data_IF_021873853295
#
_entry.id   IF_021873853295
#
_cell.length_a   1.000
_cell.length_b   1.000
_cell.length_c   1.000
_cell.angle_alpha   90.00
_cell.angle_beta   90.00
_cell.angle_gamma   90.00
#
_symmetry.space_group_name_H-M   'P 1'
#
loop_
_entity.id
_entity.type
_entity.pdbx_description
1 polymer ?
#
# COMPACT_ATOMS: atom_id res chain seq x y z
N UNK A 1 24.00 -9.25 -11.71
CA UNK A 1 23.49 -9.44 -13.22
C UNK A 1 22.46 -8.27 -13.13
N UNK A 2 22.87 -7.40 -14.24
CA UNK A 2 21.34 -6.50 -14.32
C UNK A 2 20.71 -6.98 -15.12
N UNK A 3 19.42 -7.28 -14.64
CA UNK A 3 18.22 -8.20 -15.17
C UNK A 3 17.64 -7.10 -16.75
N UNK A 4 17.83 -7.82 -17.84
CA UNK A 4 17.15 -7.18 -18.74
C UNK A 4 15.32 -6.74 -18.65
N UNK A 5 15.49 -5.32 -18.49
CA UNK A 5 14.08 -4.92 -18.31
C UNK A 5 13.13 -5.99 -19.01
N UNK A 6 12.20 -6.44 -18.54
CA UNK A 6 10.49 -6.82 -19.05
C UNK A 6 9.40 -6.26 -18.14
N UNK A 7 8.26 -6.82 -19.03
CA UNK A 7 7.00 -6.84 -18.95
C UNK A 7 6.51 -7.66 -18.44
N UNK A 8 6.19 -8.38 -17.27
CA UNK A 8 5.57 -9.07 -16.68
C UNK A 8 3.96 -9.62 -17.06
N UNK A 9 3.27 -10.18 -17.79
CA UNK A 9 1.77 -10.19 -17.78
C UNK A 9 1.48 -11.86 -17.18
N UNK A 10 -0.23 -11.46 -16.63
CA UNK A 10 -0.87 -12.80 -16.58
C UNK A 10 -2.16 -12.11 -16.61
N UNK A 11 -2.89 -13.53 -16.44
CA UNK A 11 -4.73 -12.90 -16.72
C UNK A 11 -5.29 -14.19 -17.02
N UNK A 12 -6.41 -14.22 -17.15
CA UNK A 12 -7.75 -15.59 -17.26
C UNK A 12 -8.51 -14.71 -17.52
N UNK A 13 -9.77 -15.08 -19.12
CA UNK A 13 -10.34 -14.80 -19.67
C UNK A 13 -10.85 -12.97 -20.23
N UNK A 14 -11.57 -12.35 -19.79
CA UNK A 14 -11.45 -10.76 -19.76
C UNK A 14 -10.47 -10.01 -19.45
N UNK A 15 -9.47 -10.73 -18.26
CA UNK A 15 -9.15 -9.10 -17.28
C UNK A 15 -7.27 -9.81 -17.65
N UNK A 16 -6.54 -9.25 -17.79
CA UNK A 16 -5.14 -9.28 -17.97
C UNK A 16 -4.58 -7.89 -17.06
N UNK A 17 -3.27 -8.28 -16.88
CA UNK A 17 -2.58 -7.32 -15.88
C UNK A 17 -0.77 -7.88 -16.27
N UNK A 18 -0.14 -6.38 -17.08
CA UNK A 18 1.14 -6.01 -17.01
C UNK A 18 1.67 -5.23 -16.13
N UNK A 19 2.73 -5.90 -15.67
CA UNK A 19 3.82 -5.19 -14.76
C UNK A 19 5.11 -4.66 -15.55
N UNK A 20 5.65 -3.75 -14.90
CA UNK A 20 6.96 -3.10 -15.06
C UNK A 20 7.48 -2.90 -14.39
N UNK A 21 8.32 -3.68 -13.77
CA UNK A 21 8.91 -3.76 -12.54
C UNK A 21 10.36 -2.80 -12.29
N UNK A 22 11.02 -2.46 -13.65
CA UNK A 22 12.34 -1.63 -13.65
C UNK A 22 11.33 -0.24 -13.11
N UNK A 23 10.48 0.39 -13.69
CA UNK A 23 9.48 1.33 -13.69
C UNK A 23 8.67 1.08 -12.34
N UNK A 24 8.72 1.12 -10.68
CA UNK A 24 8.38 0.36 -9.60
C UNK A 24 6.75 1.25 -9.96
N UNK A 25 5.56 0.61 -9.69
CA UNK A 25 4.17 1.42 -9.82
C UNK A 25 3.85 1.13 -11.27
N UNK A 26 4.47 0.92 -12.23
CA UNK A 26 4.09 1.13 -13.67
C UNK A 26 3.04 0.01 -13.58
N UNK A 27 1.81 -0.64 -14.07
CA UNK A 27 1.06 -1.57 -14.49
C UNK A 27 0.37 -1.31 -15.47
N UNK A 28 -0.53 -2.45 -16.42
CA UNK A 28 -1.71 -1.62 -16.76
C UNK A 28 -2.35 -2.95 -16.87
N UNK A 29 -3.75 -3.09 -17.41
CA UNK A 29 -4.91 -3.84 -17.41
C UNK A 29 -5.36 -3.78 -18.75
N UNK A 30 -5.62 -4.75 -18.99
CA UNK A 30 -6.59 -5.09 -20.64
C UNK A 30 -7.13 -5.66 -20.77
N UNK A 31 -8.08 -6.18 -21.66
CA UNK A 31 -9.10 -7.40 -21.68
C UNK A 31 -8.37 -8.19 -22.50
N UNK A 32 -7.34 -8.53 -23.22
CA UNK A 32 -6.41 -9.57 -23.71
C UNK A 32 -5.75 -9.19 -23.29
N UNK A 33 -4.24 -10.27 -23.55
CA UNK A 33 -2.97 -10.36 -23.11
C UNK A 33 -2.06 -8.95 -24.04
N UNK A 34 -2.59 -9.02 -25.23
CA UNK A 34 -1.16 -7.89 -26.08
C UNK A 34 -1.89 -6.48 -25.58
N UNK A 35 -2.92 -6.79 -25.63
CA UNK A 35 -4.09 -5.02 -24.91
C UNK A 35 -3.04 -4.88 -23.99
N UNK A 36 -3.41 -5.69 -22.74
CA UNK A 36 -2.03 -5.51 -21.56
C UNK A 36 -1.09 -5.33 -21.58
N UNK A 37 0.06 -5.81 -22.49
CA UNK A 37 1.74 -5.29 -22.87
C UNK A 37 1.30 -3.92 -23.86
N UNK A 38 0.45 -3.55 -24.81
CA UNK A 38 0.46 -2.75 -25.52
C UNK A 38 -0.11 -1.73 -24.72
N UNK A 39 -0.77 -1.39 -23.37
CA UNK A 39 -1.47 -0.58 -22.37
C UNK A 39 -0.41 -0.47 -21.39
N UNK A 40 0.41 -1.26 -20.98
CA UNK A 40 1.71 -0.80 -20.14
C UNK A 40 2.76 -0.15 -20.27
N UNK A 41 3.43 -0.15 -21.68
CA UNK A 41 4.26 0.47 -22.61
C UNK A 41 3.56 2.06 -23.03
N UNK A 42 2.56 2.20 -22.72
CA UNK A 42 1.59 3.31 -22.79
C UNK A 42 1.74 3.86 -21.28
N UNK A 43 1.18 2.97 -20.57
CA UNK A 43 1.55 3.45 -19.00
C UNK A 43 2.86 3.71 -18.63
N UNK A 44 4.10 2.78 -18.95
CA UNK A 44 4.95 3.55 -18.56
C UNK A 44 5.60 5.16 -19.03
N UNK A 45 4.88 5.51 -20.30
CA UNK A 45 5.57 6.88 -20.88
C UNK A 45 4.61 7.84 -19.75
N UNK A 46 3.67 7.14 -19.42
CA UNK A 46 2.28 8.43 -19.07
C UNK A 46 3.01 8.28 -17.76
N UNK A 47 3.57 7.29 -16.61
CA UNK A 47 3.83 7.11 -15.46
C UNK A 47 5.29 8.45 -15.23
N UNK A 48 5.89 7.98 -16.41
CA UNK A 48 7.25 8.58 -16.21
C UNK A 48 7.21 10.11 -16.07
N UNK A 49 6.22 11.03 -17.56
CA UNK A 49 5.33 12.32 -17.48
C UNK A 49 5.04 12.80 -16.37
N UNK A 50 4.13 11.63 -15.44
CA UNK A 50 3.79 12.06 -13.65
C UNK A 50 4.81 12.42 -12.90
N UNK A 51 5.57 11.34 -12.64
CA UNK A 51 6.97 11.48 -11.79
C UNK A 51 7.52 13.20 -12.26
N UNK A 52 8.44 13.22 -13.29
CA UNK A 52 9.01 13.68 -14.00
C UNK A 52 7.98 15.69 -13.42
N UNK A 53 6.68 15.71 -14.03
CA UNK A 53 5.80 16.54 -13.74
C UNK A 53 5.72 17.18 -12.16
N UNK A 54 5.98 16.19 -11.18
CA UNK A 54 5.81 16.38 -9.85
C UNK A 54 7.33 16.17 -9.60
N UNK A 55 8.20 16.50 -9.95
CA UNK A 55 9.75 16.71 -9.85
C UNK A 55 10.37 15.37 -9.09
N UNK A 56 10.32 13.93 -9.33
CA UNK A 56 10.87 12.90 -9.23
C UNK A 56 11.27 12.69 -10.36
N UNK A 57 12.88 12.04 -9.95
CA UNK A 57 13.91 11.90 -11.10
C UNK A 57 13.82 11.23 -11.97
N UNK A 58 13.64 11.16 -13.13
CA UNK A 58 13.71 9.80 -13.93
C UNK A 58 14.63 9.87 -15.03
N UNK A 59 16.26 10.18 -14.55
CA UNK A 59 17.52 10.17 -15.18
C UNK A 59 17.40 8.39 -15.42
N UNK A 60 16.99 7.40 -14.79
CA UNK A 60 17.04 5.94 -14.70
C UNK A 60 16.42 5.78 -15.89
N UNK A 61 15.11 6.34 -16.21
CA UNK A 61 13.90 5.27 -17.06
C UNK A 61 14.43 6.45 -18.11
N UNK A 62 14.23 7.73 -18.20
CA UNK A 62 14.01 8.54 -19.68
C UNK A 62 14.37 7.82 -20.87
N UNK A 63 15.72 7.13 -21.03
CA UNK A 63 16.97 6.39 -22.46
C UNK A 63 16.03 5.21 -22.41
N UNK A 64 14.97 4.51 -22.22
CA UNK A 64 14.91 2.93 -21.82
C UNK A 64 13.17 3.18 -22.68
N UNK A 65 13.54 2.28 -24.05
CA UNK A 65 12.49 2.53 -24.93
C UNK A 65 11.25 0.73 -24.09
N UNK A 66 9.98 1.17 -23.35
CA UNK A 66 9.51 0.00 -23.28
C UNK A 66 8.51 -0.84 -24.56
N UNK A 67 8.98 -0.28 -25.88
CA UNK A 67 8.79 -1.17 -26.93
C UNK A 67 9.23 -1.95 -27.04
N UNK A 68 10.79 -2.44 -26.50
CA UNK A 68 12.17 -3.34 -26.49
C UNK A 68 12.08 -4.28 -25.71
N UNK A 69 11.51 -3.73 -24.48
CA UNK A 69 11.16 -4.82 -23.24
C UNK A 69 10.97 -6.48 -23.64
N UNK A 70 11.64 -7.33 -23.21
CA UNK A 70 11.06 -8.50 -23.14
C UNK A 70 9.34 -8.75 -22.10
N UNK A 71 8.92 -9.23 -22.89
CA UNK A 71 7.61 -9.99 -22.52
C UNK A 71 7.48 -11.44 -21.90
N UNK A 72 7.87 -11.96 -20.92
CA UNK A 72 7.38 -12.62 -19.80
C UNK A 72 6.12 -13.07 -19.13
N UNK A 73 5.91 -14.02 -18.77
CA UNK A 73 4.80 -14.56 -18.12
C UNK A 73 4.97 -14.20 -16.13
N UNK A 74 3.97 -13.79 -15.97
CA UNK A 74 4.46 -13.11 -14.21
C UNK A 74 4.60 -14.86 -13.64
N UNK A 75 5.27 -15.16 -12.46
CA UNK A 75 5.66 -16.29 -11.88
C UNK A 75 4.32 -16.44 -10.69
N UNK A 76 4.28 -17.95 -10.59
CA UNK A 76 3.24 -18.33 -10.08
C UNK A 76 2.64 -17.89 -8.96
N UNK A 77 3.81 -17.99 -7.90
CA UNK A 77 4.05 -17.39 -6.54
C UNK A 77 3.63 -15.49 -6.53
N UNK A 78 3.65 -15.20 -7.79
CA UNK A 78 3.78 -13.39 -7.96
C UNK A 78 4.51 -12.41 -7.58
N UNK A 79 6.02 -13.69 -7.09
CA UNK A 79 7.28 -12.81 -6.69
C UNK A 79 8.05 -12.14 -8.21
N UNK A 80 7.99 -11.24 -8.51
CA UNK A 80 8.89 -10.87 -9.80
C UNK A 80 10.38 -11.03 -9.48
N UNK A 81 11.42 -11.20 -10.18
CA UNK A 81 12.64 -11.79 -9.72
C UNK A 81 13.52 -10.13 -9.72
N UNK A 82 12.93 -8.76 -9.61
CA UNK A 82 13.63 -7.79 -9.43
C UNK A 82 12.98 -7.51 -7.73
N UNK A 83 11.76 -8.32 -7.35
CA UNK A 83 11.43 -8.10 -6.03
C UNK A 83 12.21 -8.83 -5.22
N UNK A 84 13.35 -9.78 -5.80
CA UNK A 84 14.14 -10.75 -4.64
C UNK A 84 15.21 -9.56 -4.77
N UNK A 85 15.96 -9.97 -3.21
CA UNK A 85 17.38 -9.28 -3.08
C UNK A 85 16.89 -8.20 -1.38
N UNK A 86 18.19 -7.61 -0.89
CA UNK A 86 17.89 -6.50 -0.34
C UNK A 86 17.72 -4.97 -0.95
N UNK A 87 17.35 -4.47 -0.83
CA UNK A 87 16.52 -2.85 -1.76
C UNK A 87 18.08 -1.92 -1.26
N UNK A 88 18.96 -1.47 -2.16
CA UNK A 88 19.48 0.05 -1.61
C UNK A 88 19.31 0.70 -1.11
N UNK A 89 20.21 1.62 -0.47
CA UNK A 89 19.78 3.30 0.28
C UNK A 89 18.81 4.22 -1.07
N UNK A 90 19.52 3.92 -1.96
CA UNK A 90 18.85 5.09 -2.74
C UNK A 90 17.76 4.65 -3.63
N UNK A 91 17.21 3.02 -3.62
CA UNK A 91 15.98 2.78 -3.80
C UNK A 91 15.24 2.77 -3.12
N UNK A 92 15.45 2.84 -1.85
CA UNK A 92 14.02 3.41 -0.69
C UNK A 92 13.88 4.64 -0.87
N UNK A 93 14.68 5.53 -1.23
CA UNK A 93 14.52 7.11 -1.41
C UNK A 93 13.88 7.08 -2.57
N UNK A 94 13.79 6.57 -3.85
CA UNK A 94 13.66 6.91 -4.85
C UNK A 94 12.06 6.28 -4.64
N UNK A 95 11.74 5.49 -4.44
CA UNK A 95 10.38 4.67 -3.58
C UNK A 95 9.56 5.61 -2.78
N UNK A 96 10.14 6.12 -2.06
CA UNK A 96 9.58 7.67 -1.05
C UNK A 96 9.33 8.77 -1.93
N UNK A 97 9.73 9.11 -2.97
CA UNK A 97 9.83 9.94 -3.69
C UNK A 97 8.56 9.91 -4.77
N UNK A 98 8.57 8.50 -4.97
CA UNK A 98 7.57 8.14 -6.62
C UNK A 98 6.22 7.88 -5.48
N UNK A 99 6.11 7.72 -4.15
CA UNK A 99 5.24 7.27 -3.35
C UNK A 99 4.34 8.60 -2.87
N UNK A 100 5.42 9.70 -2.58
CA UNK A 100 4.52 11.63 -2.27
C UNK A 100 4.27 11.77 -3.85
N UNK A 101 4.93 11.70 -4.90
CA UNK A 101 4.47 11.99 -5.98
C UNK A 101 3.23 11.32 -6.64
N UNK A 102 2.45 10.23 -6.53
CA UNK A 102 1.58 9.41 -6.74
C UNK A 102 0.60 9.99 -5.65
N UNK A 103 1.07 9.97 -4.35
CA UNK A 103 -0.33 10.50 -3.52
C UNK A 103 -0.49 11.78 -3.98
N UNK A 104 0.56 12.73 -4.40
CA UNK A 104 0.19 14.36 -4.52
C UNK A 104 -0.48 14.89 -5.90
N UNK A 105 -0.84 13.31 -6.43
CA UNK A 105 -1.31 13.58 -7.91
C UNK A 105 -2.51 12.95 -7.74
N UNK A 106 -3.02 11.73 -7.42
CA UNK A 106 -4.40 11.25 -6.74
C UNK A 106 -5.38 12.26 -5.63
N UNK A 107 -4.56 13.14 -4.98
CA UNK A 107 -4.81 13.99 -3.80
C UNK A 107 -5.26 15.05 -5.57
N UNK A 108 -4.70 15.80 -5.70
CA UNK A 108 -4.62 16.69 -6.54
C UNK A 108 -5.85 16.41 -7.62
N UNK A 109 -6.38 15.43 -8.27
CA UNK A 109 -7.04 14.80 -8.96
C UNK A 109 -8.55 14.68 -8.71
N UNK A 110 -8.58 14.53 -6.77
CA UNK A 110 -9.60 14.08 -6.42
C UNK A 110 -9.95 15.43 -4.91
N UNK A 111 -9.22 16.14 -5.22
CA UNK A 111 -9.20 17.41 -3.95
C UNK A 111 -10.93 18.45 -4.16
N UNK A 112 -11.14 18.72 -5.49
CA UNK A 112 -11.97 19.81 -5.86
C UNK A 112 -13.85 18.96 -6.22
N UNK A 113 -13.45 17.59 -6.12
CA UNK A 113 -14.71 17.17 -6.69
C UNK A 113 -15.64 17.31 -5.10
N UNK A 114 -17.23 17.92 -5.77
CA UNK A 114 -17.95 17.87 -4.67
C UNK A 114 -18.60 16.73 -3.96
N UNK A 115 -18.51 16.65 -2.71
CA UNK A 115 -18.62 15.52 -2.12
C UNK A 115 -20.31 14.57 -2.71
N UNK A 116 -20.99 14.98 -3.27
CA UNK A 116 -21.89 14.31 -3.62
C UNK A 116 -21.72 13.48 -4.99
N UNK A 117 -20.64 14.29 -5.51
CA UNK A 117 -20.27 13.29 -6.83
C UNK A 117 -19.10 12.17 -6.33
N UNK A 118 -18.88 12.55 -5.16
CA UNK A 118 -17.32 11.41 -4.39
C UNK A 118 -18.21 10.31 -4.42
N UNK A 119 -19.47 9.95 -3.75
CA UNK A 119 -20.39 9.06 -3.22
C UNK A 119 -20.97 8.51 -4.58
N UNK A 120 -21.38 9.19 -5.81
CA UNK A 120 -21.94 8.94 -6.71
C UNK A 120 -21.23 8.01 -7.61
N UNK A 121 -21.92 6.64 -8.00
CA UNK A 121 -21.93 5.84 -9.11
C UNK A 121 -21.69 6.27 -10.58
N UNK A 122 -20.83 6.13 -11.33
CA UNK A 122 -21.37 6.75 -12.82
C UNK A 122 -22.13 5.59 -13.04
N UNK A 123 -22.04 4.84 -12.99
CA UNK A 123 -22.95 3.63 -13.92
C UNK A 123 -22.12 2.27 -12.16
N UNK A 124 -23.88 1.12 -12.74
CA UNK A 124 -23.92 -0.30 -11.91
C UNK A 124 -22.69 -1.15 -11.26
N UNK A 125 -21.63 -0.66 -12.32
CA UNK A 125 -20.57 -1.82 -12.56
C UNK A 125 -19.32 -1.12 -11.84
N UNK A 126 -19.15 0.39 -11.90
CA UNK A 126 -18.28 1.16 -11.40
C UNK A 126 -18.36 1.45 -9.95
N UNK A 127 -16.88 1.36 -9.38
CA UNK A 127 -16.89 2.16 -8.34
C UNK A 127 -16.88 3.97 -8.20
N UNK A 128 -17.53 3.98 -6.94
CA UNK A 128 -17.43 5.38 -7.22
C UNK A 128 -16.10 6.14 -6.68
N UNK A 129 -15.46 7.28 -6.58
CA UNK A 129 -14.34 7.84 -6.05
C UNK A 129 -13.97 7.54 -4.26
N UNK A 130 -15.06 7.71 -3.68
CA UNK A 130 -15.35 7.02 -2.36
C UNK A 130 -14.93 5.97 -2.12
N UNK A 131 -15.33 4.63 -2.78
CA UNK A 131 -15.34 3.65 -2.66
C UNK A 131 -13.68 2.99 -3.16
N UNK A 132 -13.31 3.52 -4.44
CA UNK A 132 -11.32 3.57 -4.85
C UNK A 132 -10.45 3.82 -3.83
N UNK A 133 -11.09 5.23 -3.45
CA UNK A 133 -10.11 5.91 -2.50
C UNK A 133 -10.31 5.23 -0.65
N UNK A 134 -10.98 4.59 -0.59
CA UNK A 134 -11.58 3.03 0.37
C UNK A 134 -10.13 2.29 -0.08
N UNK A 135 -10.81 2.04 -1.31
CA UNK A 135 -9.15 0.56 -1.55
C UNK A 135 -7.99 0.90 -1.77
N UNK A 136 -7.50 2.24 -1.82
CA UNK A 136 -6.38 2.78 -2.05
C UNK A 136 -5.71 2.63 -0.44
N UNK A 137 -6.75 3.54 0.58
CA UNK A 137 -6.42 3.19 2.23
C UNK A 137 -6.04 1.55 2.44
N UNK A 138 -7.22 1.19 2.36
CA UNK A 138 -7.34 -0.37 2.94
C UNK A 138 -5.84 -1.10 2.45
N UNK A 139 -5.59 -1.21 1.00
CA UNK A 139 -4.59 -2.03 0.59
C UNK A 139 -3.06 -1.36 1.39
N UNK A 140 -3.23 -0.28 1.55
CA UNK A 140 -1.84 -0.09 1.82
C UNK A 140 -1.69 -0.28 3.05
N UNK A 141 -2.76 -0.59 3.92
CA UNK A 141 -2.83 -0.64 5.65
C UNK A 141 -2.29 -2.52 5.42
N UNK A 142 -3.09 -2.86 4.29
CA UNK A 142 -2.81 -4.67 4.25
C UNK A 142 -0.98 -5.04 3.80
N UNK A 143 -0.81 -4.08 2.80
CA UNK A 143 0.58 -4.24 2.65
C UNK A 143 1.55 -3.80 3.68
N UNK A 144 1.38 -2.57 4.29
CA UNK A 144 2.26 -2.53 5.74
C UNK A 144 2.28 -3.57 6.69
N UNK A 145 0.93 -4.32 6.51
CA UNK A 145 1.04 -5.20 7.92
C UNK A 145 1.91 -6.54 7.26
N UNK A 146 2.69 -6.37 5.99
CA UNK A 146 3.23 -7.62 5.58
C UNK A 146 4.35 -7.49 6.07
N UNK A 147 4.93 -6.41 6.08
CA UNK A 147 6.35 -5.99 6.39
C UNK A 147 6.70 -6.77 7.79
N UNK A 148 6.91 -7.86 7.88
CA UNK A 148 7.81 -8.66 9.31
C UNK A 148 8.82 -8.07 9.79
N UNK A 149 8.78 -8.30 10.85
CA UNK A 149 9.39 -7.16 11.58
C UNK A 149 9.94 -5.56 11.23
N UNK A 150 8.68 -5.05 11.78
CA UNK A 150 8.67 -3.49 12.19
C UNK A 150 9.96 -2.91 12.25
N UNK A 151 10.12 -1.69 11.87
CA UNK A 151 11.80 -1.13 12.27
C UNK A 151 12.64 -1.41 13.67
N UNK A 152 13.34 -1.52 13.97
CA UNK A 152 14.53 -1.47 14.77
C UNK A 152 13.92 -0.70 16.25
N UNK A 153 13.33 0.36 15.90
CA UNK A 153 12.38 1.00 16.95
C UNK A 153 11.14 0.86 17.28
N UNK A 154 10.76 -0.10 17.66
CA UNK A 154 8.68 -0.74 18.13
C UNK A 154 8.55 0.86 18.32
N UNK A 155 8.71 1.34 19.18
CA UNK A 155 7.93 2.86 19.58
C UNK A 155 7.36 3.80 18.82
N UNK A 156 7.92 3.85 17.71
CA UNK A 156 7.69 5.11 16.30
C UNK A 156 5.99 4.34 16.09
N UNK A 157 6.41 2.80 15.46
CA UNK A 157 5.46 2.03 14.69
C UNK A 157 4.42 2.18 15.79
N UNK A 158 4.50 1.62 16.84
CA UNK A 158 3.13 1.50 18.23
C UNK A 158 2.56 2.92 18.01
N UNK A 159 3.32 4.22 18.21
CA UNK A 159 2.69 5.10 18.50
C UNK A 159 2.22 5.89 17.20
N UNK A 160 2.55 5.80 16.09
CA UNK A 160 2.16 5.86 14.39
C UNK A 160 0.64 5.13 14.30
N UNK A 161 0.62 4.43 14.50
CA UNK A 161 -0.79 3.41 14.66
C UNK A 161 -1.80 3.74 15.36
N UNK A 162 -1.31 4.51 16.87
CA UNK A 162 -1.92 4.82 17.85
C UNK A 162 -2.45 6.08 17.60
N UNK A 163 -1.93 7.16 16.86
CA UNK A 163 -2.00 8.39 15.95
C UNK A 163 -3.38 8.16 14.80
N UNK A 164 -3.00 6.92 14.38
CA UNK A 164 -4.17 6.81 12.96
C UNK A 164 -5.51 6.23 13.40
N UNK A 165 -5.51 5.26 14.90
CA UNK A 165 -6.42 5.39 15.39
C UNK A 165 -7.29 6.22 15.92
N UNK A 166 -6.83 7.16 16.24
CA UNK A 166 -7.12 8.28 17.33
C UNK A 166 -7.90 9.50 16.32
N UNK A 167 -6.86 9.23 15.20
CA UNK A 167 -7.59 10.75 14.40
C UNK A 167 -8.84 10.23 13.65
N UNK A 168 -9.20 8.82 13.57
CA UNK A 168 -10.10 8.06 12.96
C UNK A 168 -11.24 8.13 13.68
N UNK A 169 -11.32 7.97 15.22
CA UNK A 169 -12.31 8.03 16.17
C UNK A 169 -12.84 9.92 16.29
N UNK A 170 -11.66 10.67 16.28
CA UNK A 170 -11.72 12.32 16.55
C UNK A 170 -12.83 12.80 15.10
N UNK A 171 -12.62 11.90 14.15
CA UNK A 171 -13.62 12.87 13.00
C UNK A 171 -14.52 12.06 12.69
N UNK A 172 -15.23 10.96 13.55
CA UNK A 172 -16.56 10.79 13.83
C UNK A 172 -17.79 11.18 14.36
N UNK A 173 -18.63 11.20 13.40
CA UNK A 173 -20.22 11.78 13.95
C UNK A 173 -20.63 10.95 15.04
N UNK A 174 -21.92 11.26 15.33
CA UNK A 174 -22.56 9.97 16.34
C UNK A 174 -23.34 9.27 15.06
N UNK A 175 -23.52 9.31 13.53
CA UNK A 175 -24.36 8.71 12.96
C UNK A 175 -23.55 8.17 12.57
N UNK A 176 -22.03 7.96 12.29
CA UNK A 176 -20.50 7.37 11.73
C UNK A 176 -20.32 6.10 13.07
N UNK A 177 -20.87 6.28 13.62
CA UNK A 177 -21.00 5.23 14.50
C UNK A 177 -21.52 4.28 14.56
N UNK A 178 -22.83 4.25 13.96
CA UNK A 178 -23.90 2.88 13.99
C UNK A 178 -23.51 1.72 12.91
N UNK A 179 -22.34 2.13 12.53
CA UNK A 179 -21.58 0.97 12.26
C UNK A 179 -22.03 -0.56 12.64
N UNK A 180 -22.50 -1.62 12.21
CA UNK A 180 -22.62 -2.67 13.02
C UNK A 180 -22.82 -3.90 11.53
N UNK A 181 -21.13 -4.55 11.81
CA UNK A 181 -21.11 -5.43 10.17
C UNK A 181 -20.49 -7.31 10.63
N UNK A 182 -20.79 -7.84 10.06
CA UNK A 182 -20.19 -8.69 10.39
C UNK A 182 -18.42 -9.10 9.08
N UNK A 183 -17.51 -9.33 9.97
CA UNK A 183 -16.03 -9.88 9.27
C UNK A 183 -15.84 -10.66 10.09
N UNK A 184 -15.53 -12.19 8.92
CA UNK A 184 -15.26 -13.42 9.11
C UNK A 184 -15.61 -14.30 10.60
N UNK A 185 -16.86 -14.43 10.55
CA UNK A 185 -18.04 -14.54 10.95
C UNK A 185 -18.51 -13.75 12.11
N UNK A 186 -17.56 -12.28 12.41
CA UNK A 186 -17.44 -12.31 14.13
C UNK A 186 -18.32 -10.87 13.86
N UNK A 187 -19.84 -10.37 14.43
CA UNK A 187 -20.10 -9.39 14.52
C UNK A 187 -19.07 -7.84 14.95
N UNK A 188 -18.77 -6.83 14.82
CA UNK A 188 -18.73 -5.65 14.68
C UNK A 188 -19.69 -4.71 14.99
N UNK A 189 -19.55 -4.19 16.24
CA UNK A 189 -20.22 -2.89 16.71
C UNK A 189 -18.91 -1.35 16.88
N UNK A 190 -19.17 -0.30 15.99
CA UNK A 190 -18.29 0.98 17.08
C UNK A 190 -18.13 0.73 18.60
N UNK A 191 -18.71 0.13 19.25
CA UNK A 191 -18.87 0.04 20.73
C UNK A 191 -18.21 -0.88 20.95
N UNK A 192 -17.84 -2.01 20.17
CA UNK A 192 -17.29 -3.39 20.72
C UNK A 192 -15.94 -3.16 19.91
N UNK A 193 -15.60 -2.72 18.97
CA UNK A 193 -14.45 -1.87 18.60
C UNK A 193 -13.24 -1.13 19.75
N UNK A 194 -14.01 0.08 20.26
CA UNK A 194 -14.16 0.55 21.51
C UNK A 194 -13.09 0.14 22.46
N UNK A 195 -14.18 -0.77 22.88
CA UNK A 195 -14.13 -1.66 24.20
C UNK A 195 -12.66 -2.34 24.18
N UNK A 196 -12.65 -3.55 22.73
CA UNK A 196 -11.35 -4.23 22.37
C UNK A 196 -10.01 -3.66 22.51
N UNK A 197 -10.23 -2.59 22.04
CA UNK A 197 -8.70 -1.95 21.44
C UNK A 197 -8.11 -1.66 23.16
N UNK A 198 -9.24 -1.04 23.95
CA UNK A 198 -8.98 -0.43 25.66
C UNK A 198 -8.44 -1.76 25.95
N UNK A 199 -9.34 -2.85 26.22
CA UNK A 199 -9.07 -3.92 26.97
C UNK A 199 -7.68 -5.06 26.41
N UNK A 200 -7.91 -4.99 25.35
CA UNK A 200 -6.58 -5.60 24.61
C UNK A 200 -5.17 -4.62 24.71
N UNK A 201 -4.92 -3.42 24.96
CA UNK A 201 -4.04 -2.50 25.50
C UNK A 201 -3.82 -3.25 26.69
N UNK A 202 -4.64 -2.90 27.71
CA UNK A 202 -4.59 -3.37 28.95
C UNK A 202 -3.95 -4.50 29.30
N UNK A 203 -4.63 -5.89 28.94
CA UNK A 203 -4.34 -7.02 29.15
C UNK A 203 -2.57 -6.73 28.20
N UNK A 204 -2.38 -6.46 27.29
CA UNK A 204 -0.58 -6.64 26.89
C UNK A 204 0.10 -5.61 27.80
N UNK A 205 -0.44 -4.66 28.54
CA UNK A 205 0.49 -3.55 29.60
C UNK A 205 0.76 -4.61 30.39
N UNK A 206 0.06 -5.55 31.15
CA UNK A 206 0.23 -6.10 32.21
C UNK A 206 1.18 -7.24 31.92
N UNK A 207 0.90 -8.01 30.79
CA UNK A 207 1.90 -9.14 30.07
C UNK A 207 2.94 -8.76 29.99
N UNK A 208 3.06 -7.25 29.19
CA UNK A 208 4.63 -6.80 29.05
C UNK A 208 5.57 -6.34 30.29
N UNK A 209 4.28 -6.10 31.44
CA UNK A 209 5.11 -5.88 33.11
C UNK A 209 5.80 -6.91 33.47
N UNK A 210 5.30 -8.24 33.26
CA UNK A 210 5.49 -9.96 33.31
C UNK A 210 6.95 -9.56 32.91
N UNK A 211 6.91 -9.93 31.59
CA UNK A 211 7.89 -9.84 30.91
C UNK A 211 9.24 -8.73 31.18
N UNK A 212 9.35 -7.70 31.60
CA UNK A 212 9.76 -6.62 31.99
C UNK A 212 10.47 -7.01 33.65
N UNK A 213 9.69 -7.56 34.25
CA UNK A 213 9.92 -8.14 35.80
C UNK A 213 11.12 -9.55 35.39
N UNK A 214 10.77 -10.00 34.25
CA UNK A 214 11.19 -11.51 34.59
C UNK A 214 12.71 -11.18 33.62
N UNK A 215 13.24 -10.71 32.60
CA UNK A 215 14.44 -9.81 31.58
C UNK A 215 15.16 -9.08 33.19
N UNK A 216 14.48 -8.15 34.38
CA UNK A 216 14.94 -7.63 35.20
C UNK A 216 15.93 -8.70 36.13
N UNK A 217 14.87 -9.76 36.24
CA UNK A 217 15.15 -11.02 37.73
C UNK A 217 16.65 -11.86 36.74
N UNK A 218 16.74 -11.98 35.15
CA UNK A 218 17.87 -12.88 34.91
C UNK A 218 18.74 -11.91 34.56
N UNK A 219 18.88 -10.60 34.60
CA UNK A 219 20.06 -9.88 34.30
C UNK A 219 21.09 -9.98 34.61
N UNK A 220 22.45 -10.26 34.52
CA UNK A 220 23.81 -10.54 34.58
C UNK A 220 24.50 -9.33 35.95
N UNK A 221 24.90 -9.82 36.67
CA UNK A 221 25.79 -9.04 37.98
C UNK A 221 26.70 -7.88 37.33
N UNK A 222 27.14 -7.75 35.95
CA UNK A 222 28.23 -7.66 35.48
C UNK A 222 28.03 -5.94 34.67
N UNK A 223 26.70 -5.78 34.74
CA UNK A 223 26.47 -3.93 34.51
C UNK A 223 25.39 -3.49 35.65
N UNK A 224 25.95 -3.62 36.23
CA UNK A 224 25.11 -2.76 37.72
C UNK A 224 26.28 -1.80 37.87
#
# INVERSE_FOLDING_TARGET
>A
MTLTPAIYVQGEGSYWLAHVPVLRGCIASGTTRDGAIANARRAFRAYLELLDTRGVSVEHWKEMDPDTFEVRDTPSDRVLPEDIGPLEEHELRDFLHQFEASRAALISLVRDIPEEEIERKPTETMWSVREALEHVMLTEAEFLSRLEKWPADPYNTLQAIHRLVFQRFTVMEPADTALDHVVMGRRWTTRKIMRRMLEHEFEHLVHIQEIVAALEATRPSEVR
#
